data_IF_221533495958
#
_entry.id   IF_221533495958
#
_cell.length_a   1.000
_cell.length_b   1.000
_cell.length_c   1.000
_cell.angle_alpha   90.00
_cell.angle_beta   90.00
_cell.angle_gamma   90.00
#
_symmetry.space_group_name_H-M   'P 1'
#
loop_
_entity.id
_entity.type
_entity.pdbx_description
1 polymer ?
#
# COMPACT_ATOMS: atom_id res chain seq x y z
N UNK A 1 -11.55 18.93 21.37
CA UNK A 1 -10.20 18.24 22.04
C UNK A 1 -8.89 18.44 20.57
N UNK A 2 -7.52 19.03 20.73
CA UNK A 2 -6.60 18.96 19.79
C UNK A 2 -6.21 17.71 19.43
N UNK A 3 -6.58 17.13 18.36
CA UNK A 3 -6.06 15.53 17.82
C UNK A 3 -5.37 15.71 16.50
N UNK A 4 -4.19 15.23 16.39
CA UNK A 4 -3.06 15.25 15.21
C UNK A 4 -4.00 14.06 14.31
N UNK A 5 -4.14 14.09 13.37
CA UNK A 5 -4.43 13.29 12.35
C UNK A 5 -3.70 12.95 11.17
N UNK A 6 -2.90 11.84 10.56
CA UNK A 6 -1.60 12.06 9.42
C UNK A 6 -1.90 10.94 8.42
N UNK A 7 -1.68 10.86 7.55
CA UNK A 7 -1.48 9.68 6.52
C UNK A 7 0.21 9.59 5.97
N UNK A 8 0.76 8.16 5.98
CA UNK A 8 1.46 8.18 5.41
C UNK A 8 2.07 6.68 4.95
N UNK A 9 2.82 6.63 3.73
CA UNK A 9 2.85 5.41 2.69
C UNK A 9 4.27 5.00 3.11
N UNK A 10 4.50 4.23 3.80
CA UNK A 10 5.64 3.38 4.37
C UNK A 10 6.35 2.26 3.78
N UNK A 11 5.87 1.88 2.54
CA UNK A 11 6.74 1.41 1.63
C UNK A 11 7.26 0.21 2.40
N UNK A 12 6.42 -0.82 2.84
CA UNK A 12 6.95 -2.01 3.65
C UNK A 12 7.69 -1.84 4.84
N UNK A 13 7.24 -2.40 5.74
CA UNK A 13 7.95 -1.78 6.91
C UNK A 13 8.85 -2.75 7.57
N UNK A 14 9.01 -3.89 7.25
CA UNK A 14 10.12 -5.13 7.67
C UNK A 14 10.91 -5.54 5.84
N UNK A 15 9.94 -6.05 4.98
CA UNK A 15 10.47 -6.46 3.84
C UNK A 15 9.86 -6.39 2.90
N UNK A 16 10.30 -6.04 2.32
CA UNK A 16 9.73 -5.44 0.60
C UNK A 16 10.29 -6.21 -0.28
N UNK A 17 8.98 -6.39 -1.52
CA UNK A 17 9.69 -7.25 -2.74
C UNK A 17 10.54 -6.61 -3.23
N UNK A 18 11.72 -7.73 -3.60
CA UNK A 18 12.85 -7.51 -4.09
C UNK A 18 12.83 -6.66 -5.18
N UNK A 19 12.21 -7.05 -6.44
CA UNK A 19 11.35 -6.28 -7.84
C UNK A 19 11.45 -4.77 -7.37
N UNK A 20 10.95 -4.29 -5.86
CA UNK A 20 10.68 -2.58 -6.07
C UNK A 20 12.51 -2.16 -5.70
N UNK A 21 13.51 -2.82 -5.33
CA UNK A 21 14.54 -2.18 -4.72
C UNK A 21 15.58 -2.43 -6.46
N UNK A 22 14.62 -2.86 -7.30
CA UNK A 22 15.85 -2.43 -8.52
C UNK A 22 16.08 -1.24 -9.18
N UNK A 23 16.67 -0.65 -9.33
CA UNK A 23 17.32 0.39 -9.75
C UNK A 23 16.30 0.98 -11.08
N UNK A 24 17.02 0.33 -11.81
CA UNK A 24 16.60 -0.07 -13.19
C UNK A 24 14.96 -0.12 -13.59
N UNK A 25 14.56 1.06 -14.10
CA UNK A 25 12.80 1.37 -13.73
C UNK A 25 12.18 0.10 -14.94
N UNK A 26 13.21 -0.08 -16.19
CA UNK A 26 12.44 -0.89 -17.07
C UNK A 26 12.27 -2.41 -16.38
N UNK A 27 13.82 -2.84 -15.66
CA UNK A 27 14.20 -4.17 -15.49
C UNK A 27 12.94 -4.37 -14.20
N UNK A 28 12.70 -3.20 -13.56
CA UNK A 28 11.69 -3.62 -12.45
C UNK A 28 9.97 -3.51 -13.01
N UNK A 29 9.54 -3.35 -14.34
CA UNK A 29 8.86 -3.29 -14.92
C UNK A 29 8.26 -4.69 -15.23
N UNK A 30 9.43 -5.08 -16.52
CA UNK A 30 9.58 -6.63 -16.62
C UNK A 30 8.99 -7.81 -16.10
N UNK A 31 9.80 -7.64 -14.86
CA UNK A 31 9.54 -8.45 -13.35
C UNK A 31 8.03 -8.65 -12.98
N UNK A 32 7.61 -7.01 -12.68
CA UNK A 32 6.28 -6.94 -12.03
C UNK A 32 5.11 -7.68 -13.46
N UNK A 33 5.64 -6.91 -14.52
CA UNK A 33 4.57 -7.62 -15.75
C UNK A 33 4.69 -9.09 -15.46
N UNK A 34 5.89 -9.82 -15.55
CA UNK A 34 5.96 -11.18 -15.70
C UNK A 34 5.32 -11.77 -14.46
N UNK A 35 5.50 -11.03 -13.08
CA UNK A 35 4.94 -11.80 -11.82
C UNK A 35 3.35 -11.58 -12.54
N UNK A 36 2.69 -10.41 -12.43
CA UNK A 36 0.94 -10.33 -12.75
C UNK A 36 0.71 -11.73 -14.30
N UNK A 37 1.20 -11.09 -15.39
CA UNK A 37 1.05 -12.58 -16.57
C UNK A 37 1.47 -14.03 -16.09
N UNK A 38 2.26 -14.01 -15.30
CA UNK A 38 2.16 -15.73 -14.54
C UNK A 38 1.00 -15.94 -13.35
N UNK A 39 0.82 -15.00 -12.52
CA UNK A 39 -0.28 -15.04 -12.06
C UNK A 39 -1.61 -15.26 -12.64
N UNK A 40 -1.70 -14.34 -13.85
CA UNK A 40 -2.81 -14.28 -14.52
C UNK A 40 -3.34 -15.92 -15.14
N UNK A 41 -2.32 -16.83 -15.39
CA UNK A 41 -2.29 -17.81 -16.68
C UNK A 41 -2.88 -18.81 -15.41
N UNK A 42 -1.89 -18.55 -13.95
CA UNK A 42 -1.82 -19.45 -13.05
C UNK A 42 -3.39 -19.62 -12.50
N UNK A 43 -4.19 -18.38 -12.66
CA UNK A 43 -5.86 -18.48 -12.24
C UNK A 43 -6.95 -19.66 -13.19
N UNK A 44 -6.23 -19.49 -14.44
CA UNK A 44 -6.96 -20.39 -15.42
C UNK A 44 -7.21 -21.59 -15.38
N UNK A 45 -8.77 -21.54 -15.26
CA UNK A 45 -9.60 -23.14 -14.92
C UNK A 45 -9.07 -24.37 -15.66
N UNK A 46 -8.46 -24.02 -17.29
CA UNK A 46 -7.78 -24.88 -17.89
C UNK A 46 -6.50 -24.27 -18.50
N UNK A 47 -5.38 -25.00 -18.29
CA UNK A 47 -4.23 -24.79 -19.27
C UNK A 47 -4.67 -25.40 -20.21
N UNK A 48 -4.21 -24.68 -21.64
CA UNK A 48 -3.76 -24.94 -23.12
C UNK A 48 -3.01 -25.96 -22.91
N UNK A 49 -2.35 -25.94 -24.09
CA UNK A 49 -0.25 -26.18 -24.52
C UNK A 49 0.20 -24.90 -24.68
N UNK A 50 -0.60 -23.78 -25.11
CA UNK A 50 0.36 -22.24 -24.81
C UNK A 50 0.11 -22.27 -23.93
N UNK A 51 -0.42 -22.01 -22.90
CA UNK A 51 -0.63 -21.33 -21.88
C UNK A 51 0.32 -22.22 -20.59
N UNK A 52 0.55 -23.60 -20.78
CA UNK A 52 1.79 -24.31 -20.17
C UNK A 52 3.15 -23.89 -20.78
N UNK A 53 3.54 -23.92 -22.16
CA UNK A 53 4.86 -23.05 -22.40
C UNK A 53 5.06 -22.05 -22.05
N UNK A 54 3.87 -20.61 -22.26
CA UNK A 54 4.14 -19.48 -21.19
C UNK A 54 4.48 -19.27 -20.32
N UNK A 55 3.55 -20.33 -18.94
CA UNK A 55 3.56 -20.76 -17.53
C UNK A 55 5.14 -21.32 -17.60
N UNK A 56 5.56 -22.27 -17.91
CA UNK A 56 7.40 -22.77 -18.03
C UNK A 56 7.77 -21.59 -18.28
N UNK A 57 8.42 -20.81 -19.54
CA UNK A 57 8.63 -19.97 -19.91
C UNK A 57 9.50 -18.58 -19.07
N UNK A 58 8.16 -18.43 -18.37
CA UNK A 58 8.09 -17.33 -16.95
C UNK A 58 8.79 -17.93 -15.94
N UNK A 59 8.53 -19.36 -15.46
CA UNK A 59 8.80 -20.02 -14.32
C UNK A 59 10.33 -20.06 -14.71
N UNK A 60 11.19 -20.48 -15.92
CA UNK A 60 12.23 -20.51 -16.15
C UNK A 60 13.26 -19.23 -16.49
N UNK A 61 12.97 -18.42 -16.84
CA UNK A 61 13.25 -16.65 -16.85
C UNK A 61 13.62 -16.69 -15.76
N UNK A 62 12.85 -16.56 -14.58
CA UNK A 62 12.95 -15.86 -13.20
C UNK A 62 13.91 -17.24 -12.22
N UNK A 63 13.83 -17.88 -12.75
CA UNK A 63 14.42 -19.13 -11.77
C UNK A 63 13.19 -19.27 -10.80
N UNK A 64 12.26 -19.47 -10.61
CA UNK A 64 11.24 -19.40 -10.20
C UNK A 64 10.43 -20.97 -9.33
N UNK A 65 11.65 -21.30 -9.10
CA UNK A 65 11.54 -23.02 -8.78
C UNK A 65 12.74 -22.78 -7.10
N UNK A 66 13.69 -22.09 -7.76
CA UNK A 66 15.16 -21.86 -6.86
C UNK A 66 14.81 -20.98 -5.23
N UNK A 67 15.47 -22.32 -4.77
CA UNK A 67 15.88 -21.60 -3.29
C UNK A 67 17.16 -20.86 -2.82
N UNK A 68 17.92 -20.57 -3.86
CA UNK A 68 19.06 -19.96 -3.65
C UNK A 68 19.48 -19.02 -3.02
N UNK A 69 19.97 -18.99 -1.50
CA UNK A 69 19.31 -17.65 -0.80
C UNK A 69 20.56 -16.84 -0.54
N UNK A 70 21.78 -16.90 -1.67
CA UNK A 70 22.69 -16.09 -2.12
C UNK A 70 22.22 -15.08 -3.59
N UNK A 71 21.34 -15.84 -4.26
CA UNK A 71 20.86 -15.11 -5.13
C UNK A 71 19.17 -15.59 -5.78
N UNK A 72 18.62 -15.19 -4.85
CA UNK A 72 17.37 -15.28 -4.78
C UNK A 72 16.45 -15.23 -5.64
N UNK A 73 15.26 -15.72 -6.34
CA UNK A 73 14.91 -15.79 -8.27
C UNK A 73 13.95 -14.30 -7.43
N UNK A 74 13.75 -13.56 -8.40
CA UNK A 74 12.75 -12.04 -7.87
C UNK A 74 11.24 -12.90 -7.71
N UNK A 75 10.94 -13.93 -7.91
CA UNK A 75 9.43 -14.53 -8.32
C UNK A 75 9.75 -15.97 -7.75
N UNK A 76 8.92 -16.74 -6.87
CA UNK A 76 8.94 -17.50 -6.46
C UNK A 76 7.77 -18.49 -6.36
N UNK A 77 7.57 -19.64 -6.99
CA UNK A 77 6.22 -20.31 -7.21
C UNK A 77 6.33 -21.94 -5.74
N UNK A 78 5.61 -21.30 -4.92
CA UNK A 78 4.64 -22.37 -4.11
C UNK A 78 3.71 -23.28 -4.57
N UNK A 79 4.46 -24.59 -4.38
CA UNK A 79 3.74 -25.56 -4.70
C UNK A 79 3.28 -26.48 -3.17
N UNK A 80 2.28 -25.85 -2.99
CA UNK A 80 1.83 -27.13 -1.17
C UNK A 80 1.80 -28.55 -1.36
N UNK A 81 2.89 -29.31 -0.89
CA UNK A 81 2.30 -30.93 -0.87
C UNK A 81 2.71 -31.11 -2.26
N UNK A 82 3.82 -31.43 -3.20
CA UNK A 82 3.72 -31.76 -4.31
C UNK A 82 3.50 -33.54 -3.96
N UNK A 83 2.87 -34.01 -3.99
CA UNK A 83 2.75 -35.54 -4.25
C UNK A 83 3.18 -35.33 -5.78
N UNK A 84 3.30 -36.69 -6.24
CA UNK A 84 3.75 -37.22 -7.86
C UNK A 84 3.01 -36.47 -8.87
N UNK A 85 2.07 -36.37 -8.58
CA UNK A 85 1.07 -35.63 -9.88
C UNK A 85 0.03 -34.54 -9.02
N UNK A 86 0.33 -33.90 -8.03
CA UNK A 86 -0.17 -32.47 -7.67
C UNK A 86 0.60 -31.30 -7.45
N UNK A 87 1.38 -31.12 -8.21
CA UNK A 87 2.30 -30.50 -8.51
C UNK A 87 1.65 -29.35 -10.08
N UNK A 88 2.25 -28.03 -10.23
CA UNK A 88 1.94 -27.29 -11.50
C UNK A 88 3.53 -28.14 -12.46
N UNK A 89 4.47 -28.44 -11.70
CA UNK A 89 5.85 -28.55 -12.78
C UNK A 89 6.60 -29.51 -11.42
N UNK A 90 7.19 -30.68 -11.80
CA UNK A 90 8.32 -31.46 -11.12
C UNK A 90 9.41 -30.74 -10.95
N UNK A 91 9.66 -30.59 -9.54
CA UNK A 91 10.87 -29.86 -9.47
C UNK A 91 12.23 -30.19 -10.43
N UNK A 92 12.79 -29.29 -11.11
CA UNK A 92 13.84 -29.81 -11.78
C UNK A 92 14.87 -30.59 -11.41
N UNK A 93 15.54 -31.02 -12.18
CA UNK A 93 16.59 -32.24 -12.00
C UNK A 93 17.85 -31.31 -11.92
N UNK A 94 19.42 -31.95 -11.51
CA UNK A 94 20.30 -31.08 -11.21
C UNK A 94 20.85 -30.33 -12.79
N UNK A 95 20.92 -29.41 -12.38
CA UNK A 95 21.12 -28.87 -13.87
C UNK A 95 20.98 -27.07 -14.45
N UNK A 96 22.25 -26.58 -15.16
CA UNK A 96 22.38 -25.24 -14.69
C UNK A 96 21.24 -24.33 -15.67
N UNK A 97 20.81 -24.91 -16.24
CA UNK A 97 19.30 -24.20 -17.18
C UNK A 97 18.36 -25.22 -17.13
N UNK A 98 17.44 -26.25 -16.03
CA UNK A 98 16.42 -26.75 -16.12
C UNK A 98 15.29 -26.80 -17.19
N UNK A 99 14.50 -27.71 -17.88
CA UNK A 99 13.61 -27.40 -18.46
C UNK A 99 12.12 -27.45 -17.44
N UNK A 100 11.29 -26.75 -17.47
CA UNK A 100 10.61 -27.00 -17.07
C UNK A 100 9.20 -27.43 -17.68
N UNK A 101 8.50 -28.81 -17.26
CA UNK A 101 7.61 -29.02 -17.82
C UNK A 101 5.79 -28.84 -16.89
N UNK A 102 5.06 -28.19 -17.22
CA UNK A 102 3.80 -27.73 -16.62
C UNK A 102 2.79 -28.80 -16.88
N UNK A 103 2.89 -29.74 -15.70
CA UNK A 103 2.10 -31.12 -15.42
C UNK A 103 0.63 -31.16 -15.22
N UNK A 104 0.28 -29.78 -14.43
CA UNK A 104 -1.29 -29.70 -14.09
C UNK A 104 -1.92 -29.15 -15.29
N UNK A 105 -3.51 -29.65 -15.37
CA UNK A 105 -4.52 -28.73 -16.70
C UNK A 105 -4.43 -28.22 -15.86
N UNK A 106 -4.53 -27.27 -15.23
CA UNK A 106 -5.37 -26.23 -15.06
C UNK A 106 -5.61 -25.93 -13.16
N UNK A 107 -5.80 -24.87 -12.91
CA UNK A 107 -6.21 -24.73 -11.80
C UNK A 107 -6.74 -25.22 -10.37
N UNK A 108 -7.83 -26.27 -10.90
CA UNK A 108 -8.00 -27.51 -10.02
C UNK A 108 -7.03 -28.34 -9.54
N UNK A 109 -5.86 -28.16 -10.43
CA UNK A 109 -5.12 -29.49 -10.62
C UNK A 109 -4.21 -29.65 -9.64
N UNK A 110 -3.70 -28.35 -8.69
CA UNK A 110 -2.48 -28.34 -8.10
C UNK A 110 -2.65 -27.14 -6.91
N UNK A 111 -1.98 -27.33 -5.63
CA UNK A 111 -2.33 -26.72 -4.78
C UNK A 111 -1.03 -25.86 -4.72
N UNK A 112 -1.10 -24.18 -4.72
CA UNK A 112 -0.18 -23.78 -4.61
C UNK A 112 -0.06 -22.12 -5.08
N UNK A 113 0.61 -21.17 -5.10
CA UNK A 113 0.70 -19.80 -5.34
C UNK A 113 2.57 -19.14 -6.17
N UNK A 114 2.26 -18.08 -6.84
CA UNK A 114 3.09 -17.26 -7.29
C UNK A 114 3.53 -16.29 -6.04
N UNK A 115 4.35 -15.81 -5.46
CA UNK A 115 4.77 -14.39 -5.25
C UNK A 115 6.15 -14.10 -5.15
N UNK A 116 5.99 -12.44 -5.19
CA UNK A 116 6.97 -11.87 -5.16
C UNK A 116 8.18 -12.29 -3.84
N UNK A 117 9.50 -12.73 -4.41
CA UNK A 117 10.45 -12.98 -3.26
C UNK A 117 10.60 -11.67 -2.74
N UNK A 118 10.51 -11.86 -1.48
CA UNK A 118 10.96 -10.58 -0.37
C UNK A 118 12.54 -10.49 0.46
N UNK A 119 13.23 -9.75 0.73
CA UNK A 119 13.86 -9.09 1.51
C UNK A 119 13.84 -8.62 2.58
N UNK A 120 14.59 -8.70 3.47
CA UNK A 120 14.72 -7.46 4.48
C UNK A 120 15.10 -6.38 4.63
N UNK A 121 14.55 -4.99 5.21
CA UNK A 121 15.37 -4.09 5.10
C UNK A 121 16.31 -3.73 5.77
N UNK A 122 16.65 -2.86 5.87
CA UNK A 122 18.42 -2.53 6.80
C UNK A 122 17.56 -1.84 7.83
N UNK A 123 17.98 -1.79 8.78
CA UNK A 123 17.42 -1.44 10.49
C UNK A 123 17.24 0.13 10.43
N UNK A 124 18.57 0.29 9.29
CA UNK A 124 18.35 2.09 9.54
C UNK A 124 17.31 2.48 8.56
N UNK A 125 16.45 2.03 7.31
CA UNK A 125 15.79 2.09 6.55
C UNK A 125 14.39 2.06 8.00
N UNK A 126 14.41 0.99 8.40
CA UNK A 126 12.87 0.67 9.14
C UNK A 126 13.01 1.91 10.18
N UNK A 127 14.32 2.06 11.14
CA UNK A 127 14.33 3.17 11.77
C UNK A 127 14.05 4.67 11.66
N UNK A 128 14.63 4.87 9.97
CA UNK A 128 14.07 6.25 9.17
C UNK A 128 12.74 6.65 9.24
N UNK A 129 12.03 5.00 8.62
CA UNK A 129 10.78 4.66 8.62
C UNK A 129 10.17 5.56 10.53
N UNK A 130 10.36 4.76 11.18
CA UNK A 130 9.73 5.76 12.85
C UNK A 130 10.49 6.36 13.07
N UNK A 131 11.77 7.28 12.28
CA UNK A 131 12.16 9.06 12.74
C UNK A 131 10.75 10.02 12.17
N UNK A 132 10.24 9.23 10.95
CA UNK A 132 8.62 10.15 10.39
C UNK A 132 7.59 9.71 11.26
N UNK A 133 7.25 8.85 12.34
CA UNK A 133 6.00 8.15 12.80
C UNK A 133 6.19 9.08 13.59
N UNK A 134 7.41 9.51 14.28
CA UNK A 134 8.09 9.88 15.89
C UNK A 134 7.95 11.83 15.34
N UNK A 135 8.14 11.92 14.35
CA UNK A 135 8.02 13.78 14.56
C UNK A 135 6.62 14.17 14.04
N UNK A 136 5.92 13.54 12.91
CA UNK A 136 4.71 13.36 12.94
C UNK A 136 3.93 13.61 14.43
N UNK A 137 4.23 12.58 15.01
CA UNK A 137 3.58 12.00 16.57
C UNK A 137 2.06 12.42 16.58
N UNK A 138 1.62 11.50 15.58
CA UNK A 138 0.05 11.70 15.18
C UNK A 138 -0.87 10.80 16.51
N UNK A 139 -1.89 11.45 16.81
CA UNK A 139 -2.73 10.34 17.67
C UNK A 139 -3.60 9.31 16.99
N UNK A 140 -4.08 9.94 15.32
CA UNK A 140 -4.35 8.91 14.87
C UNK A 140 -3.37 8.97 13.18
N UNK A 141 -2.92 7.90 12.90
CA UNK A 141 -2.16 7.54 11.57
C UNK A 141 -2.39 6.79 10.84
N UNK A 142 -3.34 6.90 9.57
CA UNK A 142 -3.59 5.94 8.33
C UNK A 142 -1.76 5.92 8.11
N UNK A 143 -1.91 4.15 7.43
CA UNK A 143 -0.76 3.88 7.57
C UNK A 143 -0.69 3.45 5.86
N UNK A 144 -0.15 3.35 4.94
CA UNK A 144 -0.29 2.75 3.69
C UNK A 144 1.14 2.00 3.29
N UNK A 145 0.68 0.99 2.42
CA UNK A 145 1.67 0.08 1.68
C UNK A 145 2.47 -0.58 2.59
N UNK A 146 1.74 -1.46 4.11
CA UNK A 146 2.29 -2.07 5.41
C UNK A 146 1.89 -3.57 4.92
N UNK A 147 2.87 -4.45 5.38
CA UNK A 147 2.92 -5.91 4.88
C UNK A 147 1.50 -6.84 5.22
N UNK A 148 0.94 -7.00 6.65
CA UNK A 148 0.31 -7.20 7.65
C UNK A 148 -0.28 -6.67 8.73
N UNK A 149 -0.91 -7.18 9.70
CA UNK A 149 -1.06 -6.77 11.21
C UNK A 149 -0.01 -7.04 12.02
N UNK A 150 0.50 -7.89 12.06
CA UNK A 150 1.41 -8.54 13.08
C UNK A 150 3.15 -7.65 12.43
N UNK A 151 3.33 -7.39 10.98
CA UNK A 151 4.18 -6.25 10.78
C UNK A 151 3.97 -4.99 11.47
N UNK A 152 2.85 -4.40 11.34
CA UNK A 152 2.55 -3.35 11.80
C UNK A 152 2.07 -3.19 13.44
N UNK A 153 2.13 -4.64 14.46
CA UNK A 153 2.93 -4.19 15.89
C UNK A 153 3.92 -4.32 15.81
N UNK A 154 4.86 -4.87 15.20
CA UNK A 154 5.86 -5.52 15.46
C UNK A 154 6.67 -3.83 15.79
N UNK A 155 6.45 -3.07 14.47
CA UNK A 155 7.13 -1.71 14.42
C UNK A 155 6.56 -1.22 15.42
N UNK A 156 5.20 -1.07 15.47
CA UNK A 156 5.40 -0.36 16.88
C UNK A 156 5.67 -0.65 18.08
N UNK A 157 5.86 -2.12 18.57
CA UNK A 157 6.41 -2.25 19.59
C UNK A 157 7.88 -2.35 19.82
N UNK A 158 8.65 -2.71 18.89
CA UNK A 158 10.10 -2.67 18.69
C UNK A 158 10.77 -1.93 18.73
N UNK A 159 9.84 -0.68 17.44
CA UNK A 159 10.58 0.21 16.90
C UNK A 159 10.41 1.36 17.41
N UNK A 160 9.40 1.61 17.37
CA UNK A 160 8.81 3.36 18.20
C UNK A 160 8.64 2.98 19.36
N UNK A 161 8.77 1.78 20.55
CA UNK A 161 8.44 1.81 22.19
C UNK A 161 9.64 1.40 22.31
N UNK A 162 10.69 0.77 21.56
CA UNK A 162 11.36 -0.30 22.23
C UNK A 162 12.94 0.77 21.03
N UNK A 163 12.91 0.70 19.85
CA UNK A 163 14.19 1.24 19.52
C UNK A 163 14.15 3.17 19.69
N UNK A 164 13.21 4.01 19.65
CA UNK A 164 12.88 4.70 19.67
C UNK A 164 11.95 5.50 20.84
N UNK A 165 12.17 4.78 21.83
CA UNK A 165 11.90 5.32 22.90
C UNK A 165 10.20 6.29 22.91
N UNK A 166 9.67 5.88 21.98
CA UNK A 166 8.18 6.82 21.91
C UNK A 166 6.94 5.99 22.22
N UNK A 167 6.26 7.22 22.18
CA UNK A 167 4.70 6.17 23.01
C UNK A 167 4.18 5.41 21.77
N UNK A 168 3.99 4.20 21.85
CA UNK A 168 3.23 3.20 21.49
C UNK A 168 2.01 3.80 20.76
N UNK A 169 1.20 2.85 20.17
CA UNK A 169 0.03 3.18 19.87
C UNK A 169 -0.75 2.20 20.24
N UNK A 170 -1.78 1.95 21.26
CA UNK A 170 -2.42 1.12 22.11
C UNK A 170 -3.84 0.49 20.76
N UNK A 171 -3.73 0.90 19.91
CA UNK A 171 -4.93 0.57 18.85
C UNK A 171 -3.83 0.38 17.41
N UNK A 172 -3.66 -1.03 16.84
CA UNK A 172 -3.08 -0.93 15.69
C UNK A 172 -3.61 -1.94 14.86
N UNK A 173 -4.55 -1.79 14.01
CA UNK A 173 -5.40 -2.41 12.97
C UNK A 173 -5.18 -2.21 11.30
N UNK A 174 -4.90 -3.93 10.43
CA UNK A 174 -4.91 -3.89 9.41
C UNK A 174 -5.66 -4.57 9.34
N UNK A 175 -6.39 -4.99 7.89
CA UNK A 175 -6.80 -6.65 7.03
C UNK A 175 -5.78 -6.81 5.96
N UNK A 176 -5.48 -7.38 5.27
CA UNK A 176 -5.08 -8.38 4.50
C UNK A 176 -5.90 -7.66 3.42
N UNK A 177 -5.44 -7.13 1.96
CA UNK A 177 -5.83 -6.91 0.54
C UNK A 177 -6.18 -8.10 -0.36
N UNK A 178 -6.35 -7.77 -1.17
CA UNK A 178 -6.37 -8.51 -2.62
C UNK A 178 -5.25 -8.52 -3.60
N UNK A 179 -4.28 -7.61 -3.05
CA UNK A 179 -2.78 -7.43 -3.52
C UNK A 179 -1.75 -8.22 -2.88
N UNK A 180 -1.36 -9.30 -3.71
CA UNK A 180 -0.88 -10.33 -3.34
C UNK A 180 1.33 -9.59 -2.78
N UNK A 181 1.40 -8.68 -3.05
CA UNK A 181 2.57 -7.79 -2.53
C UNK A 181 2.64 -7.47 -1.23
N UNK A 182 1.48 -7.19 -0.51
CA UNK A 182 1.46 -7.23 0.84
C UNK A 182 1.45 -5.51 1.12
N UNK A 183 1.09 -4.56 0.53
CA UNK A 183 0.69 -3.44 0.19
C UNK A 183 -0.29 -2.38 0.93
N UNK A 184 -0.96 -3.21 2.00
CA UNK A 184 -2.23 -2.84 2.57
C UNK A 184 -1.81 -1.44 3.48
N UNK A 185 -3.38 -1.42 3.19
CA UNK A 185 -3.26 -0.02 4.28
C UNK A 185 -4.17 -0.41 5.72
N UNK A 186 -2.93 -0.17 6.37
CA UNK A 186 -3.87 0.21 8.70
C UNK A 186 -4.19 1.54 8.85
N UNK A 187 -4.24 0.70 10.02
CA UNK A 187 -4.11 2.50 10.95
C UNK A 187 -3.63 2.18 12.43
N UNK A 188 -2.66 3.19 12.75
CA UNK A 188 -2.54 3.58 14.27
C UNK A 188 -3.50 4.42 15.04
N UNK A 189 -3.62 3.93 16.39
CA UNK A 189 -4.59 5.15 17.03
C UNK A 189 -4.40 4.90 18.37
N UNK A 190 -4.18 6.39 19.33
CA UNK A 190 -4.28 6.71 20.70
C UNK A 190 -5.58 6.39 21.07
N UNK A 191 -6.45 6.33 20.10
CA UNK A 191 -7.95 5.79 20.92
C UNK A 191 -8.35 4.97 20.45
N UNK A 192 -9.68 4.50 20.97
CA UNK A 192 -10.10 3.03 20.39
C UNK A 192 -10.62 3.00 18.95
N UNK A 193 -10.29 1.87 18.34
CA UNK A 193 -11.28 1.39 17.15
C UNK A 193 -12.10 0.85 17.47
N UNK A 194 -13.81 1.48 17.41
CA UNK A 194 -14.90 0.89 17.92
C UNK A 194 -15.50 -0.04 16.73
N UNK A 195 -15.34 -0.28 15.41
CA UNK A 195 -15.91 -0.64 14.29
C UNK A 195 -14.63 -0.94 12.97
N UNK A 196 -14.68 -1.76 12.45
CA UNK A 196 -14.28 -1.66 10.99
C UNK A 196 -15.56 -2.66 10.48
N UNK A 197 -15.45 -1.25 9.01
CA UNK A 197 -16.44 -2.10 7.51
C UNK A 197 -14.97 -2.10 6.44
N UNK A 198 -15.16 -3.30 6.05
CA UNK A 198 -14.01 -3.52 4.28
C UNK A 198 -15.41 -3.34 3.46
N UNK A 199 -14.46 -2.64 1.90
CA UNK A 199 -14.56 -3.22 0.76
C UNK A 199 -13.61 -3.54 0.00
N UNK A 200 -13.05 -4.31 0.72
CA UNK A 200 -12.68 -5.49 -0.04
C UNK A 200 -12.93 -6.62 -1.36
N UNK A 201 -14.49 -6.96 -0.82
CA UNK A 201 -14.94 -7.83 -1.69
C UNK A 201 -15.91 -7.14 -2.95
N UNK A 202 -15.71 -6.07 -3.21
CA UNK A 202 -16.71 -5.38 -4.10
C UNK A 202 -16.00 -5.17 -5.55
N UNK A 203 -16.65 -5.60 -6.02
CA UNK A 203 -16.17 -6.04 -7.97
C UNK A 203 -16.61 -4.66 -8.79
N UNK A 204 -15.68 -4.45 -9.58
CA UNK A 204 -15.93 -3.80 -10.66
C UNK A 204 -17.00 -3.64 -11.23
N UNK A 205 -17.85 -2.41 -11.54
CA UNK A 205 -19.10 -2.88 -12.04
C UNK A 205 -19.03 -2.91 -13.64
N UNK A 206 -17.67 -2.29 -14.21
CA UNK A 206 -17.71 -2.36 -15.62
C UNK A 206 -16.91 -3.66 -16.09
N UNK A 207 -16.21 -4.52 -14.53
CA UNK A 207 -15.37 -5.91 -15.14
C UNK A 207 -16.14 -6.46 -13.70
N UNK A 208 -17.57 -7.35 -13.87
CA UNK A 208 -18.06 -8.07 -12.31
C UNK A 208 -16.99 -8.90 -11.79
N UNK A 209 -16.18 -9.64 -12.68
CA UNK A 209 -14.95 -10.53 -12.68
C UNK A 209 -13.67 -10.18 -12.04
N UNK A 210 -13.76 -9.11 -11.89
CA UNK A 210 -12.56 -7.90 -11.25
C UNK A 210 -12.86 -7.45 -10.20
N UNK A 211 -12.06 -7.36 -9.13
CA UNK A 211 -12.11 -6.45 -7.60
C UNK A 211 -12.07 -5.76 -7.90
N UNK A 212 -12.61 -4.55 -7.44
CA UNK A 212 -12.85 -2.70 -7.51
C UNK A 212 -11.72 -2.64 -6.80
N UNK A 213 -10.94 -2.29 -5.65
CA UNK A 213 -10.81 -2.42 -4.86
C UNK A 213 -9.53 -3.59 -4.80
N UNK A 214 -8.18 -3.69 -5.00
CA UNK A 214 -6.80 -4.31 -5.02
C UNK A 214 -6.69 -4.21 -3.55
N UNK A 215 -6.30 -2.78 -3.11
CA UNK A 215 -6.00 -2.56 -1.66
C UNK A 215 -7.23 -1.81 -1.07
N UNK A 216 -8.04 -2.67 -0.04
CA UNK A 216 -9.16 -2.27 0.42
C UNK A 216 -9.05 -0.75 0.45
N UNK A 217 -10.61 -0.28 0.60
CA UNK A 217 -11.18 0.88 1.37
C UNK A 217 -11.52 1.08 2.83
N UNK A 218 -11.00 0.48 3.85
CA UNK A 218 -11.54 -0.04 5.21
C UNK A 218 -12.71 1.45 5.93
N UNK A 219 -13.30 1.48 6.52
CA UNK A 219 -13.93 1.94 7.43
C UNK A 219 -13.00 1.97 8.46
N UNK A 220 -12.67 2.95 9.23
CA UNK A 220 -11.83 2.91 10.79
C UNK A 220 -12.50 3.72 11.24
N UNK A 221 -13.43 3.07 12.32
CA UNK A 221 -14.17 4.18 13.16
C UNK A 221 -13.96 4.17 14.32
N UNK A 222 -13.49 5.37 15.14
CA UNK A 222 -12.57 5.85 15.93
C UNK A 222 -13.50 6.76 17.25
N UNK A 223 -13.51 5.93 18.04
CA UNK A 223 -13.60 6.16 19.43
C UNK A 223 -13.71 7.73 20.30
N UNK A 224 -14.04 8.65 19.74
CA UNK A 224 -13.62 10.15 20.42
C UNK A 224 -14.88 10.87 21.68
N UNK A 225 -13.90 11.30 22.18
CA UNK A 225 -14.95 12.17 23.49
C UNK A 225 -16.20 12.61 22.31
N UNK A 226 -17.77 11.77 22.47
CA UNK A 226 -18.53 12.71 21.26
C UNK A 226 -18.87 11.52 20.16
N UNK A 227 -18.46 12.64 19.42
CA UNK A 227 -18.95 11.91 17.86
C UNK A 227 -17.55 11.19 17.23
N UNK A 228 -18.20 10.25 17.04
CA UNK A 228 -17.17 9.34 16.36
C UNK A 228 -16.57 9.98 15.25
N UNK A 229 -15.09 9.68 14.89
CA UNK A 229 -14.62 9.16 13.81
C UNK A 229 -14.53 8.76 13.15
N UNK A 230 -15.08 8.65 11.63
CA UNK A 230 -14.52 7.49 10.71
C UNK A 230 -13.27 8.05 9.99
N UNK A 231 -12.21 7.02 9.62
CA UNK A 231 -11.37 7.38 8.45
C UNK A 231 -11.59 6.42 7.41
N UNK A 232 -11.91 6.84 6.37
CA UNK A 232 -11.65 6.04 4.98
C UNK A 232 -10.68 5.50 4.44
N UNK A 233 -9.68 4.38 4.77
CA UNK A 233 -8.21 4.40 4.33
C UNK A 233 -8.44 4.23 2.75
N UNK A 234 -7.06 4.38 2.07
CA UNK A 234 -7.38 4.58 0.16
C UNK A 234 -5.57 4.23 -0.07
N UNK A 235 -5.42 3.22 -0.79
CA UNK A 235 -4.28 3.28 -1.83
C UNK A 235 -5.05 3.07 -3.11
N UNK A 236 -5.35 3.82 -3.93
CA UNK A 236 -5.48 3.76 -5.45
C UNK A 236 -4.68 3.09 -6.43
N UNK A 237 -5.51 2.64 -7.62
CA UNK A 237 -4.71 2.41 -8.47
C UNK A 237 -3.29 3.29 -8.97
N UNK A 238 -1.92 2.59 -9.06
CA UNK A 238 -1.09 3.21 -9.45
C UNK A 238 -0.66 3.73 -10.82
N UNK A 239 0.10 4.35 -10.81
CA UNK A 239 0.65 4.95 -12.37
C UNK A 239 1.53 4.10 -13.20
N UNK A 240 2.50 2.99 -12.17
CA UNK A 240 3.04 2.20 -12.66
C UNK A 240 1.92 1.45 -13.36
N UNK A 241 2.17 0.85 -14.68
CA UNK A 241 0.67 0.40 -15.67
C UNK A 241 -0.80 1.49 -15.20
N UNK A 242 -0.48 2.67 -15.29
CA UNK A 242 -1.54 3.46 -15.57
C UNK A 242 -2.73 2.70 -16.14
N UNK A 243 -4.09 2.90 -15.22
CA UNK A 243 -5.00 2.40 -15.17
C UNK A 243 -5.88 3.44 -14.70
N UNK A 244 -6.14 5.12 -15.84
CA UNK A 244 -6.87 5.91 -15.29
C UNK A 244 -8.21 5.83 -14.86
N UNK A 245 -9.02 4.62 -15.60
CA UNK A 245 -10.57 4.35 -15.53
C UNK A 245 -10.85 4.04 -14.44
N UNK A 246 -9.68 2.56 -14.05
CA UNK A 246 -9.82 1.95 -12.85
C UNK A 246 -10.09 2.82 -11.82
N UNK A 247 -8.92 4.02 -11.40
CA UNK A 247 -8.64 4.90 -10.43
C UNK A 247 -10.10 5.53 -9.95
N UNK A 248 -10.44 6.33 -11.70
CA UNK A 248 -11.71 6.98 -11.26
C UNK A 248 -12.79 5.91 -11.04
N UNK A 249 -13.24 5.10 -11.25
CA UNK A 249 -14.00 3.99 -10.52
C UNK A 249 -13.68 3.75 -9.19
N UNK A 250 -13.02 3.78 -8.56
CA UNK A 250 -12.61 3.70 -7.21
C UNK A 250 -13.09 4.83 -6.67
N UNK A 251 -12.15 5.76 -6.85
CA UNK A 251 -12.41 7.48 -6.35
C UNK A 251 -14.26 7.65 -6.43
N UNK A 252 -14.59 6.82 -7.61
CA UNK A 252 -16.34 7.39 -6.98
C UNK A 252 -16.91 6.67 -6.27
N UNK A 253 -16.52 5.20 -6.41
CA UNK A 253 -16.97 4.27 -5.38
C UNK A 253 -16.51 5.01 -3.58
N UNK A 254 -15.33 5.46 -3.59
CA UNK A 254 -14.78 6.42 -1.96
C UNK A 254 -16.07 7.27 -2.44
N UNK A 255 -16.43 7.81 -3.01
CA UNK A 255 -17.33 9.15 -2.56
C UNK A 255 -18.49 8.42 -1.97
N UNK A 256 -19.12 7.21 -2.77
CA UNK A 256 -20.69 6.60 -2.33
C UNK A 256 -20.45 5.84 -1.08
N UNK A 257 -19.00 5.74 -0.53
CA UNK A 257 -19.23 4.84 0.67
C UNK A 257 -19.01 5.89 2.05
N UNK A 258 -17.98 7.12 1.53
CA UNK A 258 -17.96 8.97 2.37
C UNK A 258 -19.73 8.85 2.41
N UNK A 259 -20.26 9.18 1.24
CA UNK A 259 -21.63 9.48 1.57
C UNK A 259 -22.79 8.92 2.48
N UNK A 260 -22.56 7.63 2.33
CA UNK A 260 -23.00 6.49 2.91
C UNK A 260 -22.96 6.44 4.65
N UNK A 261 -21.08 6.79 4.99
CA UNK A 261 -20.54 6.88 6.24
C UNK A 261 -21.05 8.23 6.50
N UNK A 262 -21.64 9.24 6.00
CA UNK A 262 -21.91 10.61 6.61
C UNK A 262 -23.18 10.71 7.37
N UNK A 263 -24.39 9.34 7.11
CA UNK A 263 -25.49 9.26 7.82
C UNK A 263 -25.35 8.50 9.53
N UNK A 264 -24.14 8.04 9.48
CA UNK A 264 -23.69 7.37 10.89
C UNK A 264 -22.76 8.34 11.80
N UNK A 265 -21.70 9.20 10.87
CA UNK A 265 -21.18 10.58 11.41
C UNK A 265 -20.97 11.85 10.78
N UNK A 266 -20.82 12.97 11.13
CA UNK A 266 -20.07 14.07 10.32
C UNK A 266 -19.06 13.98 9.76
N UNK A 267 -18.24 13.57 11.06
CA UNK A 267 -16.49 13.15 11.01
C UNK A 267 -16.55 12.41 10.51
N UNK A 268 -15.99 12.39 8.67
CA UNK A 268 -15.40 11.59 7.92
C UNK A 268 -14.50 12.21 7.74
N UNK A 269 -13.18 11.46 7.32
CA UNK A 269 -11.88 11.56 6.38
C UNK A 269 -11.68 10.51 5.50
N UNK A 270 -11.51 11.02 4.12
CA UNK A 270 -10.36 9.87 3.20
C UNK A 270 -9.13 10.46 3.14
N UNK A 271 -8.50 9.24 3.34
CA UNK A 271 -7.15 9.44 3.35
C UNK A 271 -5.95 8.15 2.74
N UNK A 272 -5.31 8.70 2.44
CA UNK A 272 -3.87 7.26 2.16
C UNK A 272 -3.45 8.24 0.40
N UNK A 273 -2.75 7.14 -0.10
CA UNK A 273 -2.15 7.44 -1.32
C UNK A 273 -3.49 7.39 -2.43
N UNK A 274 -3.54 8.39 -3.22
CA UNK A 274 -4.96 8.01 -3.87
C UNK A 274 -4.19 8.07 -5.70
N UNK A 275 -3.38 7.93 -5.75
CA UNK A 275 -2.23 7.94 -7.01
C UNK A 275 -2.77 9.17 -8.03
N UNK A 276 -3.07 10.10 -7.87
CA UNK A 276 -3.56 11.28 -8.39
C UNK A 276 -3.40 12.40 -8.00
N UNK A 277 -3.07 13.18 -8.88
CA UNK A 277 -3.07 14.80 -8.83
C UNK A 277 -4.40 15.72 -8.40
N UNK A 278 -4.09 17.11 -8.07
CA UNK A 278 -5.51 18.13 -7.51
C UNK A 278 -6.50 17.94 -8.90
N UNK A 279 -6.00 17.91 -10.36
CA UNK A 279 -6.64 18.02 -11.68
C UNK A 279 -7.06 17.13 -11.81
N UNK A 280 -7.08 15.95 -11.40
CA UNK A 280 -7.22 14.80 -11.89
C UNK A 280 -8.79 14.45 -11.78
N UNK A 281 -9.59 13.67 -12.80
CA UNK A 281 -10.69 13.28 -12.33
C UNK A 281 -11.41 12.54 -11.09
N UNK A 282 -10.14 11.88 -10.45
CA UNK A 282 -10.62 11.16 -10.03
C UNK A 282 -10.45 11.80 -8.65
N UNK A 283 -9.89 12.86 -8.36
CA UNK A 283 -9.95 13.94 -7.40
C UNK A 283 -10.94 15.01 -7.58
N UNK A 284 -11.17 14.83 -8.56
CA UNK A 284 -12.65 15.95 -9.24
C UNK A 284 -13.95 15.28 -8.44
N UNK A 285 -13.89 13.78 -8.13
CA UNK A 285 -15.11 12.74 -7.82
C UNK A 285 -15.22 13.23 -6.32
N UNK A 286 -14.33 13.12 -5.81
CA UNK A 286 -13.78 13.31 -4.47
C UNK A 286 -14.42 14.83 -3.78
N UNK A 287 -13.89 15.34 -4.65
CA UNK A 287 -14.26 17.17 -4.05
C UNK A 287 -15.75 17.65 -4.70
N UNK A 288 -16.11 16.79 -5.32
CA UNK A 288 -17.41 16.98 -6.14
C UNK A 288 -18.62 16.54 -4.97
N UNK A 289 -18.14 15.28 -4.42
CA UNK A 289 -18.83 14.85 -2.73
C UNK A 289 -18.51 15.77 -2.01
N UNK A 290 -17.91 16.84 -1.94
CA UNK A 290 -17.95 17.87 -0.92
C UNK A 290 -16.71 17.57 0.18
N UNK A 291 -16.17 17.07 -0.38
CA UNK A 291 -14.58 16.59 0.56
C UNK A 291 -13.40 18.14 0.12
N UNK A 292 -12.94 18.30 1.56
CA UNK A 292 -11.58 19.23 1.25
C UNK A 292 -10.76 18.88 1.50
N UNK A 293 -9.77 19.19 1.06
CA UNK A 293 -8.47 18.66 0.93
C UNK A 293 -7.26 19.26 2.24
N UNK A 294 -6.80 19.17 3.05
CA UNK A 294 -6.03 19.66 3.64
C UNK A 294 -4.76 20.27 3.23
N UNK A 295 -4.21 20.14 2.46
CA UNK A 295 -2.76 21.33 1.87
C UNK A 295 -3.80 21.88 1.04
N UNK A 296 -5.14 22.52 0.76
CA UNK A 296 -6.09 23.45 0.52
C UNK A 296 -6.25 24.74 1.60
N UNK A 297 -5.78 24.28 2.77
CA UNK A 297 -6.23 24.66 3.64
C UNK A 297 -5.65 26.32 4.33
N UNK A 298 -6.42 27.50 4.64
CA UNK A 298 -5.16 28.30 4.77
C UNK A 298 -4.27 28.32 5.33
N UNK A 299 -4.07 26.94 6.39
CA UNK A 299 -2.61 27.14 7.59
C UNK A 299 -1.70 26.43 7.04
N UNK A 300 -2.01 25.71 5.58
CA UNK A 300 -0.42 25.02 4.81
C UNK A 300 0.25 25.95 4.52
N UNK A 301 1.60 26.23 4.23
CA UNK A 301 2.86 26.38 4.20
C UNK A 301 3.75 25.55 3.23
N UNK A 302 3.74 24.16 3.31
CA UNK A 302 4.68 23.45 2.79
C UNK A 302 4.92 23.34 1.48
N UNK A 303 5.30 22.35 0.92
CA UNK A 303 5.84 22.11 -0.72
C UNK A 303 4.54 21.72 -1.47
N UNK A 304 4.49 22.43 -2.81
CA UNK A 304 3.12 21.48 -3.06
C UNK A 304 2.73 20.01 -3.64
N UNK A 305 4.06 19.03 -3.34
CA UNK A 305 3.79 17.80 -3.55
C UNK A 305 3.84 17.10 -2.27
N UNK A 306 3.97 15.60 -2.91
CA UNK A 306 4.15 14.87 -1.44
C UNK A 306 4.77 13.97 -1.72
N UNK A 307 5.06 13.35 -2.89
CA UNK A 307 6.06 12.37 -3.57
C UNK A 307 7.08 12.70 -3.97
N UNK A 308 8.15 12.29 -4.45
CA UNK A 308 9.44 12.18 -4.99
C UNK A 308 10.22 13.65 -4.26
N UNK A 309 10.87 14.51 -5.21
CA UNK A 309 11.00 15.98 -4.92
C UNK A 309 9.91 16.99 -4.37
N UNK A 310 8.93 16.25 -4.28
CA UNK A 310 7.68 17.05 -3.69
C UNK A 310 7.35 18.86 -4.44
N UNK A 311 8.12 19.04 -5.32
CA UNK A 311 8.07 20.21 -6.21
C UNK A 311 7.19 21.00 -7.15
N UNK A 312 6.20 19.91 -7.54
CA UNK A 312 5.12 19.93 -8.24
C UNK A 312 3.81 19.53 -7.37
N UNK A 313 2.98 20.31 -8.11
CA UNK A 313 1.25 19.90 -7.80
C UNK A 313 0.92 18.61 -8.19
N UNK A 314 2.00 17.91 -8.98
CA UNK A 314 1.16 16.38 -9.64
C UNK A 314 2.52 15.63 -8.77
N UNK A 315 2.79 16.05 -8.09
CA UNK A 315 3.59 15.01 -7.33
C UNK A 315 3.07 14.86 -5.89
N UNK A 316 1.50 15.70 -5.86
CA UNK A 316 0.50 15.69 -4.45
C UNK A 316 0.26 14.68 -4.65
N UNK A 317 -0.10 13.12 -4.17
CA UNK A 317 0.00 11.96 -4.20
C UNK A 317 -1.30 11.18 -3.15
N UNK A 318 -0.43 12.17 -2.18
CA UNK A 318 -1.05 11.62 -0.45
C UNK A 318 -1.81 12.87 -0.64
N UNK A 319 -3.29 12.23 0.38
CA UNK A 319 -4.45 13.41 0.90
C UNK A 319 -4.90 12.63 2.36
N UNK A 320 -5.47 14.13 2.66
CA UNK A 320 -6.07 13.84 3.96
C UNK A 320 -7.68 14.88 3.80
N UNK A 321 -8.63 14.05 3.10
CA UNK A 321 -9.45 14.52 2.50
C UNK A 321 -10.67 14.82 3.82
N UNK A 322 -11.32 15.83 4.07
CA UNK A 322 -12.25 15.94 5.16
C UNK A 322 -13.52 16.00 4.77
N UNK A 323 -14.36 15.55 6.05
CA UNK A 323 -15.98 16.07 5.18
C UNK A 323 -15.75 17.92 5.53
N UNK A 324 -16.91 18.77 5.62
CA UNK A 324 -17.35 20.10 6.00
C UNK A 324 -17.10 20.33 7.40
N UNK A 325 -17.76 19.65 8.42
CA UNK A 325 -17.44 19.49 9.47
C UNK A 325 -16.59 19.15 10.06
N UNK A 326 -15.78 18.35 9.72
CA UNK A 326 -13.79 17.87 10.08
C UNK A 326 -13.20 19.61 9.47
N UNK A 327 -13.78 20.02 8.84
CA UNK A 327 -12.77 20.97 8.00
C UNK A 327 -13.03 22.14 8.45
N UNK A 328 -14.13 22.28 9.54
CA UNK A 328 -14.06 23.70 10.31
C UNK A 328 -13.08 23.95 11.31
N UNK A 329 -12.87 22.43 12.02
CA UNK A 329 -12.17 22.43 13.07
C UNK A 329 -10.75 22.31 12.78
N UNK A 330 -10.46 22.34 11.74
CA UNK A 330 -8.83 22.46 11.04
C UNK A 330 -8.10 23.80 11.97
N UNK A 331 -6.67 23.26 12.46
CA UNK A 331 -6.12 24.40 13.27
C UNK A 331 -5.21 24.14 12.23
N UNK A 332 -4.31 23.92 12.04
CA UNK A 332 -3.35 23.22 11.49
C UNK A 332 -2.86 22.22 10.25
N UNK A 333 -2.56 22.05 9.18
CA UNK A 333 -1.92 21.04 8.44
C UNK A 333 -0.56 21.42 8.46
N UNK A 334 0.38 20.52 8.08
CA UNK A 334 2.11 20.12 7.80
C UNK A 334 2.20 18.91 6.76
N UNK A 335 3.78 18.73 6.68
CA UNK A 335 4.40 17.94 5.79
C UNK A 335 5.28 17.73 6.19
N UNK A 336 5.68 16.59 7.03
CA UNK A 336 7.03 15.84 7.05
C UNK A 336 7.72 15.04 6.09
N UNK A 337 8.98 15.88 5.72
CA UNK A 337 9.53 15.60 3.88
C UNK A 337 10.67 14.99 4.48
N UNK A 338 11.59 14.72 5.68
CA UNK A 338 12.81 14.59 5.68
C UNK A 338 13.23 13.03 5.78
N UNK A 339 11.89 12.26 5.81
CA UNK A 339 11.99 11.55 5.58
C UNK A 339 12.66 10.52 3.95
N UNK A 340 12.21 11.30 3.00
CA UNK A 340 12.69 11.34 1.46
C UNK A 340 14.22 11.39 1.22
N UNK A 341 14.52 10.87 0.36
CA UNK A 341 16.40 10.91 -0.22
C UNK A 341 15.57 11.54 -1.63
N UNK A 342 15.60 13.02 -1.85
CA UNK A 342 15.82 13.99 -2.94
C UNK A 342 16.21 14.80 -2.91
N UNK A 343 16.45 15.41 -4.19
CA UNK A 343 16.91 16.89 -4.20
C UNK A 343 15.89 18.19 -4.24
N UNK A 344 16.40 18.68 -3.03
CA UNK A 344 15.73 20.09 -2.73
C UNK A 344 15.05 19.68 -1.28
N UNK A 345 14.95 18.39 -1.30
CA UNK A 345 14.39 17.69 0.38
C UNK A 345 15.89 18.11 1.36
N UNK A 346 15.47 18.60 2.53
CA UNK A 346 16.62 18.54 3.47
C UNK A 346 16.60 16.82 4.37
N UNK A 347 17.13 15.93 4.12
CA UNK A 347 16.57 14.52 4.84
C UNK A 347 16.89 14.62 6.12
N UNK A 348 16.41 14.08 6.79
CA UNK A 348 17.04 13.20 8.14
C UNK A 348 18.90 13.21 8.07
N UNK A 349 19.38 13.25 8.52
CA UNK A 349 20.79 13.06 8.88
C UNK A 349 21.00 11.69 8.45
N UNK A 350 20.31 10.87 8.92
CA UNK A 350 20.39 9.34 8.49
C UNK A 350 19.54 8.51 7.55
N UNK A 351 19.27 9.79 6.59
CA UNK A 351 18.74 9.60 5.11
C UNK A 351 19.71 9.23 4.17
N UNK A 352 20.67 8.72 3.81
CA UNK A 352 22.06 9.03 2.86
C UNK A 352 21.69 8.70 1.73
N UNK A 353 21.18 7.85 1.39
CA UNK A 353 20.37 7.36 -0.35
C UNK A 353 18.81 6.57 -0.24
N UNK A 354 18.85 6.69 -1.72
CA UNK A 354 17.36 6.34 -1.46
C UNK A 354 16.84 5.23 -0.84
N UNK A 355 18.27 3.97 -0.77
CA UNK A 355 18.09 2.76 -0.20
C UNK A 355 17.35 2.81 1.24
N UNK A 356 18.30 3.69 2.06
CA UNK A 356 18.00 4.04 3.78
C UNK A 356 16.93 5.41 3.47
N UNK A 357 16.18 5.69 2.75
CA UNK A 357 14.99 6.71 2.57
C UNK A 357 14.21 6.12 3.87
N UNK A 358 13.49 6.82 4.41
CA UNK A 358 12.11 6.16 4.77
C UNK A 358 10.88 5.77 4.05
N UNK A 359 10.46 7.07 3.14
CA UNK A 359 9.98 6.47 1.89
C UNK A 359 10.38 7.54 1.13
N UNK A 360 9.84 7.80 -0.09
CA UNK A 360 9.99 8.34 -1.19
C UNK A 360 8.29 9.58 -0.79
N UNK A 361 7.43 8.98 -0.59
CA UNK A 361 6.43 9.68 0.36
C UNK A 361 6.83 10.62 1.51
N UNK A 362 6.01 11.84 1.61
CA UNK A 362 5.89 12.34 2.66
C UNK A 362 4.95 12.18 4.07
N UNK A 363 4.81 12.47 4.89
CA UNK A 363 3.81 12.28 5.92
C UNK A 363 2.69 13.70 5.94
N UNK A 364 1.59 13.66 5.65
CA UNK A 364 0.77 14.39 5.47
C UNK A 364 -0.37 14.86 6.91
N UNK A 365 -0.12 15.73 7.79
CA UNK A 365 -1.11 15.71 9.01
C UNK A 365 -1.43 16.73 8.56
N UNK A 366 -2.90 16.87 9.85
CA UNK A 366 -3.50 17.93 10.31
C UNK A 366 -3.81 17.58 11.73
N UNK A 367 -4.08 18.74 12.74
CA UNK A 367 -4.46 19.19 13.56
C UNK A 367 -6.23 19.63 13.82
N UNK A 368 -6.45 18.98 14.03
CA UNK A 368 -8.05 19.34 14.42
C UNK A 368 -8.57 19.35 15.65
N UNK A 369 -9.71 20.14 16.14
CA UNK A 369 -10.26 20.17 17.03
C UNK A 369 -11.31 19.41 17.14
N UNK A 370 -11.61 18.31 17.52
CA UNK A 370 -12.66 17.01 17.68
C UNK A 370 -13.30 16.65 19.25
#
# INVERSE_FOLDING_TARGET
>A
MSIRIATFNMENLFRRPTAFRIEDPAKRREILDDFAALVGLLDLPVYTDDDKAKIAALIEKHRAYDLDPKDPPPIYVNQSRPGKDSGLFKPPGPGKHPRIEVTAKGRAAWAGWAELSQDDLDLDTVRNTGRVVSEVDADILLTVEVEDRLALERFNSQVLAGALGRRPYPYALLIDGNDSRGIDVGIFSRYPITSLRTHLFETNPDRPDQRLFSRDCPEFEIGLNGTPLVILGNHLKSKSHDDPELRLAQAKRVAEIYRATLERTPHVIVAGDLNDFPTSDSAAALEGAGLRDAMSHRSYRGLPGTFGDCKDERDKIDYLLMSPDVWQEVQHVGLETRGIFADGIKSFDTVTSKLNAASDHAALYADVDL
#
